data_IF_564206537920
#
_entry.id   IF_564206537920
#
_cell.length_a   1.000
_cell.length_b   1.000
_cell.length_c   1.000
_cell.angle_alpha   90.00
_cell.angle_beta   90.00
_cell.angle_gamma   90.00
#
_symmetry.space_group_name_H-M   'P 1'
#
loop_
_entity.id
_entity.type
_entity.pdbx_description
1 polymer ?
#
# COMPACT_ATOMS: atom_id res chain seq x y z
N UNK A 1 3.02 7.42 26.24
CA UNK A 1 2.89 6.41 25.94
C UNK A 1 2.09 6.30 24.81
N UNK A 2 2.58 6.60 23.31
CA UNK A 2 1.73 7.57 22.41
C UNK A 2 0.83 7.27 21.57
N UNK A 3 -0.37 7.74 21.08
CA UNK A 3 -1.29 7.52 20.00
C UNK A 3 -0.79 6.41 18.93
N UNK A 4 0.24 6.85 18.10
CA UNK A 4 0.95 6.43 17.31
C UNK A 4 1.29 4.76 17.91
N UNK A 5 1.96 4.35 18.63
CA UNK A 5 2.00 3.12 18.99
C UNK A 5 1.14 2.14 18.66
N UNK A 6 0.14 2.46 19.46
CA UNK A 6 -1.30 1.58 19.02
C UNK A 6 -1.62 1.28 17.98
N UNK A 7 -1.30 2.45 16.87
CA UNK A 7 -1.75 2.36 15.10
C UNK A 7 -0.56 1.73 14.85
N UNK A 8 0.62 1.29 14.63
CA UNK A 8 2.14 0.96 14.52
C UNK A 8 1.61 -0.76 14.76
N UNK A 9 0.94 -0.90 16.24
CA UNK A 9 0.71 -2.31 16.62
C UNK A 9 -0.22 -3.00 15.80
N UNK A 10 -1.49 -2.11 15.55
CA UNK A 10 -2.70 -3.07 14.67
C UNK A 10 -1.94 -2.72 12.80
N UNK A 11 -1.22 -2.47 12.94
CA UNK A 11 -0.94 -2.46 11.16
C UNK A 11 -0.20 -3.89 11.30
N UNK A 12 1.12 -4.13 12.20
CA UNK A 12 1.94 -4.79 12.48
C UNK A 12 0.75 -6.42 12.33
N UNK A 13 -0.12 -6.30 13.86
CA UNK A 13 -0.84 -7.38 13.50
C UNK A 13 -1.93 -7.67 12.23
N UNK A 14 -2.15 -6.92 12.48
CA UNK A 14 -2.74 -7.11 10.60
C UNK A 14 -1.84 -7.38 9.59
N UNK A 15 -0.77 -7.28 9.24
CA UNK A 15 -0.07 -7.64 8.29
C UNK A 15 0.14 -9.12 8.46
N UNK A 16 0.47 -9.16 9.99
CA UNK A 16 1.15 -10.58 10.53
C UNK A 16 -0.56 -12.14 9.99
N UNK A 17 -1.42 -11.25 10.10
CA UNK A 17 -2.62 -12.32 10.44
C UNK A 17 -3.32 -12.02 8.71
N UNK A 18 -2.75 -11.80 8.09
CA UNK A 18 -2.83 -11.55 6.43
C UNK A 18 -1.95 -12.30 5.76
N UNK A 19 -0.39 -12.30 5.96
CA UNK A 19 0.63 -13.40 6.19
C UNK A 19 0.52 -15.10 6.51
N UNK A 20 -0.30 -15.23 8.09
CA UNK A 20 -0.24 -16.24 8.17
C UNK A 20 -1.66 -16.75 7.50
N UNK A 21 -2.70 -16.06 7.20
CA UNK A 21 -3.99 -16.78 6.02
C UNK A 21 -3.26 -17.11 4.71
N UNK A 22 -2.71 -16.22 4.21
CA UNK A 22 -2.18 -15.92 2.82
C UNK A 22 -1.10 -17.82 2.98
N UNK A 23 -0.40 -17.88 4.03
CA UNK A 23 0.39 -19.20 4.47
C UNK A 23 -0.79 -20.16 4.68
N UNK A 24 -1.57 -19.79 5.02
CA UNK A 24 -2.42 -21.18 5.43
C UNK A 24 -2.88 -21.52 4.33
N UNK A 25 -3.51 -20.84 3.43
CA UNK A 25 -4.71 -20.99 2.34
C UNK A 25 -3.68 -21.70 1.28
N UNK A 26 -2.02 -21.44 1.31
CA UNK A 26 -1.22 -21.97 0.31
C UNK A 26 -0.65 -23.54 1.12
N UNK A 27 -0.49 -23.95 2.16
CA UNK A 27 -0.46 -24.65 2.82
C UNK A 27 -1.56 -25.96 2.73
N UNK A 28 -2.65 -25.56 2.62
CA UNK A 28 -3.76 -26.12 2.14
C UNK A 28 -3.66 -26.54 1.05
N UNK A 29 -3.53 -25.66 -0.04
CA UNK A 29 -3.55 -25.75 -1.48
C UNK A 29 -1.97 -27.15 -1.78
N UNK A 30 -0.83 -26.50 -1.26
CA UNK A 30 0.24 -28.15 -1.16
C UNK A 30 -0.36 -29.06 -1.07
N UNK A 31 -0.82 -29.29 0.05
CA UNK A 31 -1.20 -30.70 0.90
C UNK A 31 -2.15 -31.34 0.24
N UNK A 32 -3.26 -30.17 -0.89
CA UNK A 32 -4.52 -30.73 -1.61
C UNK A 32 -3.67 -31.79 -3.03
N UNK A 33 -2.96 -30.82 -3.30
CA UNK A 33 -1.81 -31.45 -4.89
C UNK A 33 -1.41 -32.83 -4.00
N UNK A 34 -1.08 -32.53 -2.98
CA UNK A 34 0.44 -33.45 -2.44
C UNK A 34 -0.52 -34.93 -1.78
N UNK A 35 -1.32 -34.81 -1.30
CA UNK A 35 -2.00 -35.43 -1.16
C UNK A 35 -1.54 -36.17 0.57
N UNK A 36 -1.29 -34.86 1.10
CA UNK A 36 -0.93 -34.73 3.00
C UNK A 36 -1.62 -34.33 3.71
N UNK A 37 -1.23 -35.18 4.96
CA UNK A 37 -2.25 -34.19 5.52
C UNK A 37 -2.69 -32.85 5.66
N UNK A 38 -4.06 -32.51 5.26
CA UNK A 38 -4.13 -31.27 5.11
C UNK A 38 -4.27 -30.38 6.38
N UNK A 39 -4.94 -30.71 7.68
CA UNK A 39 -4.59 -29.85 8.79
C UNK A 39 -3.06 -29.32 8.92
N UNK A 40 -2.26 -30.59 9.47
CA UNK A 40 -1.08 -30.15 9.96
C UNK A 40 -0.58 -29.28 9.36
N UNK A 41 -0.21 -29.77 8.13
CA UNK A 41 0.28 -28.63 6.88
C UNK A 41 -0.41 -27.43 6.86
N UNK A 42 -1.67 -27.55 6.56
CA UNK A 42 -1.69 -25.47 6.82
C UNK A 42 -1.65 -24.77 8.22
N UNK A 43 -1.74 -26.14 8.80
CA UNK A 43 -1.38 -25.26 10.55
C UNK A 43 0.17 -24.79 10.15
N UNK A 44 1.02 -25.58 10.49
CA UNK A 44 2.26 -25.49 10.10
C UNK A 44 2.78 -23.88 9.14
N UNK A 45 2.40 -24.26 7.97
CA UNK A 45 2.58 -23.17 7.50
C UNK A 45 2.16 -21.66 7.21
N UNK A 46 0.75 -22.55 8.00
CA UNK A 46 0.39 -20.35 8.19
C UNK A 46 1.39 -19.93 9.88
N UNK A 47 1.55 -20.69 10.43
CA UNK A 47 2.31 -20.12 11.96
C UNK A 47 3.58 -19.59 11.23
N UNK A 48 4.32 -20.52 10.57
CA UNK A 48 5.78 -20.15 9.73
C UNK A 48 5.91 -18.63 9.17
N UNK A 49 4.76 -18.61 8.28
CA UNK A 49 3.86 -17.35 7.75
C UNK A 49 3.70 -16.31 8.46
N UNK A 50 3.33 -16.54 9.63
CA UNK A 50 2.81 -15.63 10.45
C UNK A 50 3.96 -15.23 11.26
N UNK A 51 5.24 -15.59 11.43
CA UNK A 51 6.35 -15.61 12.19
C UNK A 51 7.30 -14.58 10.94
N UNK A 52 6.98 -15.14 9.92
CA UNK A 52 7.66 -14.43 9.08
C UNK A 52 7.08 -12.79 8.71
N UNK A 53 5.75 -12.74 8.57
CA UNK A 53 5.19 -11.80 8.72
C UNK A 53 5.63 -10.86 9.67
N UNK A 54 5.56 -11.39 11.18
CA UNK A 54 5.38 -10.65 12.42
C UNK A 54 7.16 -10.09 12.45
N UNK A 55 7.93 -10.88 12.23
CA UNK A 55 9.41 -10.14 11.61
C UNK A 55 9.93 -8.94 10.81
N UNK A 56 8.98 -9.01 9.79
CA UNK A 56 8.89 -8.26 8.87
C UNK A 56 8.65 -7.12 8.87
N UNK A 57 6.97 -6.96 9.45
CA UNK A 57 6.38 -5.89 9.14
C UNK A 57 6.69 -4.99 10.46
N UNK A 58 7.20 -5.84 11.79
CA UNK A 58 8.01 -5.21 12.92
C UNK A 58 9.31 -4.10 12.72
N UNK A 59 9.95 -5.07 12.13
CA UNK A 59 11.48 -4.10 11.41
C UNK A 59 10.69 -3.01 10.32
N UNK A 60 10.22 -3.63 9.49
CA UNK A 60 9.59 -2.40 8.49
C UNK A 60 8.89 -1.04 9.38
N UNK A 61 8.31 -1.66 10.04
CA UNK A 61 7.94 0.48 10.85
C UNK A 61 8.51 0.80 11.57
N UNK A 62 9.33 -0.32 12.19
CA UNK A 62 10.97 0.36 13.26
C UNK A 62 11.38 1.02 11.96
N UNK A 63 11.54 0.96 10.63
CA UNK A 63 12.99 1.31 9.62
C UNK A 63 11.91 2.92 9.39
N UNK A 64 10.27 2.74 9.23
CA UNK A 64 9.58 3.61 8.64
C UNK A 64 9.24 4.78 9.71
N UNK A 65 9.16 4.52 11.16
CA UNK A 65 9.12 5.27 12.02
C UNK A 65 10.97 6.05 12.16
N UNK A 66 11.96 5.46 12.05
CA UNK A 66 13.08 6.37 12.01
C UNK A 66 13.23 7.33 10.78
N UNK A 67 12.26 6.77 9.72
CA UNK A 67 12.94 8.09 8.51
C UNK A 67 11.77 8.94 8.77
N UNK A 68 10.68 8.70 9.09
CA UNK A 68 9.28 9.48 9.46
C UNK A 68 10.22 10.72 10.20
N UNK A 69 10.78 10.17 11.31
CA UNK A 69 11.15 11.45 12.62
C UNK A 69 12.35 11.93 12.03
N UNK A 70 13.03 11.75 11.04
CA UNK A 70 14.02 12.54 10.03
C UNK A 70 13.92 13.33 9.40
N UNK A 71 12.44 13.08 8.34
CA UNK A 71 12.34 13.96 6.83
C UNK A 71 12.08 15.38 7.86
N UNK A 72 11.55 15.60 8.71
CA UNK A 72 11.59 17.07 9.21
C UNK A 72 12.79 17.84 9.26
N UNK A 73 13.75 17.38 9.84
CA UNK A 73 15.38 17.96 9.74
C UNK A 73 15.82 18.52 8.79
N UNK A 74 15.71 17.79 7.36
CA UNK A 74 15.69 17.81 6.06
C UNK A 74 14.75 18.61 5.24
N UNK A 75 13.81 19.14 5.97
CA UNK A 75 12.53 20.17 5.70
C UNK A 75 11.39 19.31 3.92
N UNK A 76 11.51 17.72 4.31
CA UNK A 76 10.88 17.18 3.20
C UNK A 76 9.63 16.79 3.62
N UNK A 77 8.90 16.91 2.61
CA UNK A 77 7.76 16.70 2.89
C UNK A 77 7.59 14.84 2.60
N UNK A 78 6.36 14.71 3.74
CA UNK A 78 6.15 13.25 3.89
C UNK A 78 5.96 12.82 2.66
N UNK A 79 5.13 13.58 1.70
CA UNK A 79 4.54 13.33 0.01
C UNK A 79 5.66 12.36 -0.50
N UNK A 80 6.32 13.51 -0.69
CA UNK A 80 7.59 13.09 -1.73
C UNK A 80 8.87 12.05 -1.13
N UNK A 81 9.13 11.69 -0.07
CA UNK A 81 10.09 10.90 0.46
C UNK A 81 9.20 9.05 0.36
N UNK A 82 7.99 9.41 0.62
CA UNK A 82 7.16 8.18 0.96
C UNK A 82 7.33 6.79 0.31
N UNK A 83 7.60 7.16 -1.04
CA UNK A 83 7.85 5.74 -2.16
C UNK A 83 9.28 5.36 -1.61
N UNK A 84 10.07 5.99 -1.72
CA UNK A 84 11.58 5.80 -1.71
C UNK A 84 11.21 5.48 0.07
N UNK A 85 10.93 5.67 0.85
CA UNK A 85 11.00 5.25 2.19
C UNK A 85 10.44 3.81 2.54
N UNK A 86 9.40 3.28 2.04
CA UNK A 86 8.59 2.52 1.44
C UNK A 86 9.26 1.55 0.84
N UNK A 87 10.18 1.49 -0.36
CA UNK A 87 10.73 0.63 -1.41
C UNK A 87 12.65 0.32 -0.51
N UNK A 88 12.76 1.23 0.61
CA UNK A 88 13.85 1.19 1.18
C UNK A 88 13.66 0.37 2.57
N UNK A 89 12.41 0.73 2.82
CA UNK A 89 11.98 -0.11 4.43
C UNK A 89 11.64 -1.66 3.96
N UNK A 90 10.95 -1.36 3.56
CA UNK A 90 10.70 -3.58 2.88
C UNK A 90 11.26 -3.82 2.40
N UNK A 91 12.57 -3.42 1.62
CA UNK A 91 13.63 -3.98 0.90
C UNK A 91 14.27 -4.50 1.91
N UNK A 92 14.92 -3.65 2.98
CA UNK A 92 16.07 -4.18 4.15
C UNK A 92 15.00 -4.79 4.81
N UNK A 93 13.70 -4.83 5.76
CA UNK A 93 12.99 -5.45 6.47
C UNK A 93 13.08 -6.90 6.26
N UNK A 94 12.71 -6.82 4.84
CA UNK A 94 12.71 -8.66 4.06
C UNK A 94 14.24 -9.09 3.88
N UNK A 95 15.09 -8.35 3.60
CA UNK A 95 16.62 -8.71 3.91
C UNK A 95 16.84 -9.35 4.93
N UNK A 96 17.03 -8.18 5.87
CA UNK A 96 16.98 -8.27 7.64
C UNK A 96 16.31 -10.09 8.01
N UNK A 97 14.70 -10.07 7.77
CA UNK A 97 14.08 -11.12 8.06
C UNK A 97 14.38 -12.30 7.44
N UNK A 98 14.82 -12.11 5.93
CA UNK A 98 15.03 -13.40 5.25
C UNK A 98 16.47 -14.07 5.57
N UNK A 99 17.41 -13.44 5.99
CA UNK A 99 19.05 -13.53 6.72
C UNK A 99 18.48 -13.92 7.94
N UNK A 100 17.63 -13.30 8.64
CA UNK A 100 17.75 -14.06 10.46
C UNK A 100 16.89 -15.28 10.59
N UNK A 101 15.73 -15.47 9.53
CA UNK A 101 15.02 -16.79 9.16
C UNK A 101 15.96 -17.63 8.33
N UNK A 102 16.47 -17.66 7.55
CA UNK A 102 17.13 -18.56 7.09
C UNK A 102 18.66 -19.33 7.50
N UNK A 103 19.28 -18.33 8.59
CA UNK A 103 20.09 -18.63 9.99
C UNK A 103 19.63 -19.59 10.89
N UNK A 104 18.59 -19.14 11.25
CA UNK A 104 17.78 -20.33 12.02
C UNK A 104 16.98 -21.67 11.58
N UNK A 105 17.16 -21.20 10.22
CA UNK A 105 16.69 -23.04 9.00
C UNK A 105 17.64 -23.45 8.78
N UNK A 106 18.61 -22.94 7.87
CA UNK A 106 19.65 -23.47 7.23
C UNK A 106 21.40 -23.27 7.91
N UNK A 107 21.53 -22.84 9.00
CA UNK A 107 22.45 -22.35 9.70
C UNK A 107 23.51 -20.96 8.81
N UNK A 108 23.97 -20.64 9.52
CA UNK A 108 24.97 -19.11 9.22
C UNK A 108 25.13 -18.70 7.82
N UNK A 109 25.83 -19.96 6.79
CA UNK A 109 25.97 -19.83 5.10
C UNK A 109 24.80 -19.26 5.44
N UNK A 110 23.38 -19.57 5.19
CA UNK A 110 22.82 -19.32 5.17
C UNK A 110 21.98 -17.79 5.07
N UNK A 111 22.61 -17.09 5.62
CA UNK A 111 22.16 -15.23 6.21
C UNK A 111 22.44 -14.64 4.93
N UNK A 112 23.56 -14.60 3.78
CA UNK A 112 23.71 -13.64 2.51
C UNK A 112 23.11 -13.74 1.57
N UNK A 113 22.91 -15.18 1.33
CA UNK A 113 21.61 -15.71 0.18
C UNK A 113 20.22 -15.39 0.64
N UNK A 114 19.86 -15.83 2.10
CA UNK A 114 18.23 -15.51 2.64
C UNK A 114 18.44 -14.15 2.30
N UNK A 115 19.07 -12.77 2.77
CA UNK A 115 19.67 -11.20 2.89
C UNK A 115 18.98 -10.93 1.31
N UNK A 116 19.86 -11.32 0.27
CA UNK A 116 19.30 -11.36 -0.75
C UNK A 116 18.26 -11.73 -1.58
N UNK A 117 17.76 -12.27 -1.66
CA UNK A 117 16.36 -13.22 -2.14
C UNK A 117 15.13 -12.54 -1.45
N UNK A 118 14.78 -12.57 -0.50
CA UNK A 118 13.94 -12.07 0.32
C UNK A 118 14.09 -10.10 0.10
N UNK A 119 15.21 -9.53 -0.04
CA UNK A 119 15.18 -8.05 -0.09
C UNK A 119 14.80 -7.77 -1.61
N UNK A 120 15.12 -8.79 -2.45
CA UNK A 120 15.16 -8.17 -4.01
C UNK A 120 13.69 -8.61 -4.13
N UNK A 121 12.56 -9.78 -3.85
CA UNK A 121 11.39 -10.28 -3.78
C UNK A 121 10.61 -8.74 -3.13
N UNK A 122 10.91 -8.70 -1.99
CA UNK A 122 10.21 -7.30 -1.41
C UNK A 122 10.46 -6.01 -2.41
N UNK A 123 11.64 -5.55 -2.51
CA UNK A 123 11.82 -4.83 -3.45
C UNK A 123 11.01 -4.59 -4.40
N UNK A 124 11.25 -6.00 -5.26
CA UNK A 124 10.02 -6.32 -6.72
C UNK A 124 8.53 -6.59 -6.34
N UNK A 125 8.14 -6.38 -5.11
CA UNK A 125 6.85 -6.58 -4.94
C UNK A 125 6.25 -5.03 -4.15
N UNK A 126 7.34 -4.25 -3.83
CA UNK A 126 7.20 -2.81 -3.17
C UNK A 126 7.08 -1.90 -4.68
N UNK A 127 7.93 -1.87 -5.96
CA UNK A 127 7.67 -1.38 -6.51
C UNK A 127 6.53 -1.67 -7.72
N UNK A 128 6.66 -3.28 -7.59
CA UNK A 128 4.97 -3.75 -8.39
C UNK A 128 3.74 -2.86 -7.60
N UNK A 129 3.28 -3.03 -6.48
CA UNK A 129 2.67 -2.38 -5.60
C UNK A 129 2.28 -0.74 -6.02
N UNK A 130 3.74 0.08 -5.73
CA UNK A 130 3.64 1.58 -6.37
C UNK A 130 3.16 1.75 -7.60
N UNK A 131 3.03 0.34 -9.00
CA UNK A 131 3.44 0.86 -10.00
C UNK A 131 1.79 0.88 -10.34
N UNK A 132 1.15 0.04 -9.39
CA UNK A 132 -0.63 -0.66 -9.47
C UNK A 132 -0.60 0.37 -9.08
N UNK A 133 -0.70 1.11 -7.70
CA UNK A 133 -1.00 2.44 -6.95
C UNK A 133 -1.17 3.53 -8.20
N UNK A 134 -0.26 4.09 -8.78
CA UNK A 134 0.17 5.54 -9.35
C UNK A 134 -0.89 5.45 -10.73
N UNK A 135 -0.94 3.54 -10.97
CA UNK A 135 -1.58 3.51 -12.50
C UNK A 135 -3.33 3.53 -12.17
N UNK A 136 -3.69 3.31 -11.01
CA UNK A 136 -5.27 3.44 -9.82
C UNK A 136 -5.70 4.74 -10.24
N UNK A 137 -4.31 6.18 -9.43
CA UNK A 137 -4.10 7.18 -8.94
C UNK A 137 -4.68 8.06 -10.65
N UNK A 138 -4.20 7.65 -11.51
CA UNK A 138 -4.08 7.70 -13.39
C UNK A 138 -5.39 7.60 -13.57
N UNK A 139 -6.15 7.00 -13.37
CA UNK A 139 -7.21 6.54 -13.74
C UNK A 139 -8.10 7.29 -13.22
N UNK A 140 -8.45 7.45 -12.07
CA UNK A 140 -9.36 8.47 -11.05
C UNK A 140 -8.90 9.81 -11.30
N UNK A 141 -8.00 10.26 -11.63
CA UNK A 141 -7.28 11.57 -12.02
C UNK A 141 -8.16 11.84 -13.63
N UNK A 142 -8.34 10.72 -14.53
CA UNK A 142 -8.46 11.37 -16.07
C UNK A 142 -10.14 11.36 -15.61
N UNK A 143 -10.64 10.42 -14.86
CA UNK A 143 -12.43 10.26 -14.77
C UNK A 143 -12.55 11.76 -14.65
N UNK A 144 -11.71 12.39 -13.59
CA UNK A 144 -12.00 13.42 -12.79
C UNK A 144 -12.33 14.66 -13.73
N UNK A 145 -11.02 14.75 -14.63
CA UNK A 145 -10.98 15.89 -15.83
C UNK A 145 -12.08 15.55 -16.52
N UNK A 146 -12.61 14.36 -16.79
CA UNK A 146 -13.70 14.02 -17.98
C UNK A 146 -14.96 14.67 -17.37
N UNK A 147 -15.22 14.87 -16.48
CA UNK A 147 -16.59 14.87 -15.80
C UNK A 147 -16.02 16.69 -15.39
N UNK A 148 -15.20 17.28 -15.40
CA UNK A 148 -15.58 18.39 -15.24
C UNK A 148 -15.57 19.08 -16.58
N UNK A 149 -14.90 18.40 -17.74
CA UNK A 149 -14.89 18.94 -19.11
C UNK A 149 -16.42 18.66 -19.74
N UNK A 150 -17.33 17.70 -19.26
CA UNK A 150 -18.77 17.61 -19.92
C UNK A 150 -19.46 18.63 -19.03
N UNK A 151 -19.30 18.77 -17.64
CA UNK A 151 -20.38 19.90 -17.06
C UNK A 151 -20.22 21.24 -17.44
N UNK A 152 -18.33 21.67 -17.70
CA UNK A 152 -18.13 23.12 -18.44
C UNK A 152 -19.32 23.35 -19.66
N UNK A 153 -18.91 22.10 -20.75
CA UNK A 153 -18.97 22.06 -22.27
C UNK A 153 -21.38 22.32 -21.70
N UNK A 154 -21.86 21.86 -21.12
CA UNK A 154 -22.76 21.61 -20.52
C UNK A 154 -23.90 22.88 -20.18
N UNK A 155 -22.84 24.42 -19.86
CA UNK A 155 -23.26 25.62 -19.55
C UNK A 155 -23.30 26.59 -21.29
N UNK A 156 -22.64 25.99 -21.97
CA UNK A 156 -22.53 26.57 -22.95
C UNK A 156 -23.22 25.77 -24.37
N UNK A 157 -24.25 26.41 -24.71
CA UNK A 157 -25.12 25.59 -26.06
C UNK A 157 -26.04 27.08 -26.36
N UNK A 158 -25.29 27.18 -27.49
CA UNK A 158 -26.17 28.23 -28.22
C UNK A 158 -26.40 26.68 -29.00
N UNK A 159 -27.83 26.59 -29.74
CA UNK A 159 -28.24 25.90 -30.84
C UNK A 159 -27.92 25.67 -31.77
N UNK A 160 -27.10 24.59 -32.10
CA UNK A 160 -27.31 23.93 -33.81
C UNK A 160 -27.51 22.63 -33.92
N UNK A 161 -28.21 21.95 -34.91
CA UNK A 161 -28.27 20.93 -35.11
C UNK A 161 -26.84 20.24 -36.31
N UNK A 162 -27.01 19.03 -36.18
CA UNK A 162 -26.23 18.19 -37.18
C UNK A 162 -24.70 17.51 -36.93
N UNK A 163 -24.69 16.21 -36.41
CA UNK A 163 -23.99 15.16 -36.81
C UNK A 163 -23.95 14.02 -36.00
N UNK A 164 -24.69 13.12 -35.73
CA UNK A 164 -24.29 11.87 -35.46
C UNK A 164 -23.73 11.45 -36.50
N UNK A 165 -22.20 10.97 -36.31
CA UNK A 165 -22.03 9.68 -36.76
C UNK A 165 -20.23 9.17 -36.24
N UNK A 166 -19.80 7.83 -35.40
CA UNK A 166 -18.21 7.74 -34.87
C UNK A 166 -17.79 8.24 -33.45
N UNK A 167 -18.44 7.58 -32.56
CA UNK A 167 -17.76 6.49 -31.82
C UNK A 167 -18.22 5.30 -31.62
N UNK A 168 -17.84 4.83 -32.85
CA UNK A 168 -17.77 3.31 -32.66
C UNK A 168 -16.88 2.67 -31.76
N UNK A 169 -16.82 2.08 -30.78
CA UNK A 169 -16.76 0.76 -29.98
C UNK A 169 -15.22 0.38 -30.35
N UNK A 170 -14.53 1.45 -29.36
CA UNK A 170 -13.06 0.76 -28.88
C UNK A 170 -13.18 -0.17 -28.01
N UNK A 171 -13.86 -1.52 -28.60
CA UNK A 171 -13.69 -2.71 -27.31
C UNK A 171 -12.20 -2.43 -26.41
N UNK A 172 -12.48 -1.49 -25.36
CA UNK A 172 -10.65 -1.93 -24.67
C UNK A 172 -11.15 -3.37 -24.46
N UNK A 173 -9.52 -4.69 -24.93
CA UNK A 173 -9.37 -5.06 -24.20
C UNK A 173 -9.06 -4.75 -22.82
N UNK A 174 -10.40 -5.47 -21.59
CA UNK A 174 -9.60 -4.68 -20.29
C UNK A 174 -8.68 -5.57 -20.18
N UNK A 175 -7.66 -4.82 -19.86
CA UNK A 175 -6.34 -5.12 -19.35
C UNK A 175 -6.05 -5.75 -17.43
N UNK A 176 -5.72 -7.26 -17.61
CA UNK A 176 -5.63 -7.53 -16.48
C UNK A 176 -5.31 -6.78 -15.25
N UNK A 177 -4.57 -5.94 -15.31
CA UNK A 177 -4.38 -3.87 -14.66
C UNK A 177 -5.39 -3.34 -14.50
N UNK A 178 -6.28 -2.94 -15.07
CA UNK A 178 -7.34 -2.49 -15.45
C UNK A 178 -8.68 -3.12 -14.06
N UNK A 179 -8.69 -4.53 -14.47
CA UNK A 179 -9.35 -5.54 -13.41
C UNK A 179 -8.69 -5.04 -12.52
N UNK A 180 -7.77 -5.34 -11.85
CA UNK A 180 -6.90 -5.07 -10.55
C UNK A 180 -7.40 -3.68 -10.10
N UNK A 181 -7.46 -2.83 -11.19
CA UNK A 181 -7.32 -1.31 -10.45
C UNK A 181 -8.77 -1.07 -10.32
N UNK A 182 -9.56 -1.91 -10.88
CA UNK A 182 -11.15 -1.45 -10.72
C UNK A 182 -11.28 -2.72 -9.21
N UNK A 183 -10.34 -3.11 -8.19
CA UNK A 183 -11.11 -3.62 -7.41
C UNK A 183 -10.71 -2.48 -6.28
N UNK A 184 -11.69 -2.48 -5.07
CA UNK A 184 -11.64 -1.46 -3.86
C UNK A 184 -10.93 -1.88 -2.95
N UNK A 185 -9.51 -2.53 -3.24
CA UNK A 185 -8.35 -2.92 -2.24
C UNK A 185 -7.69 -1.97 -1.68
N UNK A 186 -7.62 -0.55 -2.64
CA UNK A 186 -6.49 0.65 -2.17
C UNK A 186 -7.12 1.58 -1.61
N UNK A 187 -7.00 2.47 -0.66
CA UNK A 187 -7.26 3.30 0.07
C UNK A 187 -7.42 4.69 -1.07
N UNK A 188 -7.25 4.90 -1.87
CA UNK A 188 -7.55 5.91 -2.97
C UNK A 188 -8.67 5.94 -3.62
N UNK A 189 -9.53 6.47 -3.23
CA UNK A 189 -11.34 6.79 -3.13
C UNK A 189 -11.26 8.41 -4.25
N UNK A 190 -12.01 8.11 -4.93
CA UNK A 190 -12.47 9.59 -5.36
C UNK A 190 -13.10 10.50 -4.05
N UNK A 191 -12.93 11.48 -4.01
CA UNK A 191 -13.62 12.13 -3.08
C UNK A 191 -14.88 12.96 -3.79
N UNK A 192 -15.64 12.71 -3.12
CA UNK A 192 -16.56 13.81 -4.00
C UNK A 192 -16.75 15.22 -2.93
N UNK A 193 -17.03 16.17 -4.31
CA UNK A 193 -16.79 17.94 -3.47
C UNK A 193 -17.03 17.70 -2.19
N UNK A 194 -18.63 17.60 -1.37
CA UNK A 194 -18.37 17.67 -0.23
C UNK A 194 -17.29 16.96 0.88
N UNK A 195 -17.33 15.87 0.34
CA UNK A 195 -15.76 14.92 1.12
C UNK A 195 -14.84 15.72 1.43
N UNK A 196 -14.57 16.03 -0.13
CA UNK A 196 -13.27 17.27 0.00
C UNK A 196 -13.45 18.30 0.79
N UNK A 197 -14.31 19.41 1.26
CA UNK A 197 -14.42 20.54 1.76
C UNK A 197 -14.71 20.07 3.35
N UNK A 198 -15.34 19.15 3.53
CA UNK A 198 -14.81 18.44 4.89
C UNK A 198 -13.62 18.46 5.16
N UNK A 199 -12.83 17.50 4.32
CA UNK A 199 -11.18 17.32 5.05
C UNK A 199 -10.35 18.38 4.81
N UNK A 200 -10.95 19.43 3.93
CA UNK A 200 -10.25 21.28 4.29
C UNK A 200 -10.78 21.78 5.36
N UNK A 201 -12.27 21.70 5.86
CA UNK A 201 -12.21 22.41 7.34
C UNK A 201 -11.57 21.74 8.17
N UNK A 202 -11.46 20.38 8.24
CA UNK A 202 -10.85 19.31 9.36
C UNK A 202 -9.22 20.20 9.18
N UNK A 203 -8.29 20.20 8.28
CA UNK A 203 -7.49 20.27 8.47
C UNK A 203 -6.99 22.13 8.84
N UNK A 204 -7.67 22.91 8.30
CA UNK A 204 -7.63 24.20 8.80
C UNK A 204 -8.02 24.26 10.40
N UNK A 205 -8.88 23.47 10.71
CA UNK A 205 -8.94 23.41 12.34
C UNK A 205 -7.73 22.65 12.82
N UNK A 206 -7.34 21.65 12.65
CA UNK A 206 -5.48 21.06 13.29
C UNK A 206 -4.86 22.29 12.85
N UNK A 207 -4.44 22.88 11.86
CA UNK A 207 -3.56 23.73 11.64
C UNK A 207 -3.77 25.03 12.58
N UNK A 208 -5.36 25.49 13.15
CA UNK A 208 -5.52 26.56 13.86
C UNK A 208 -4.72 25.77 15.41
N UNK A 209 -5.63 24.71 15.61
CA UNK A 209 -4.94 23.58 17.26
C UNK A 209 -3.82 24.29 17.04
N UNK A 210 -2.98 23.68 16.25
CA UNK A 210 -1.62 23.77 16.17
C UNK A 210 -0.83 25.02 15.95
N UNK A 211 -1.38 26.43 16.08
CA UNK A 211 -0.86 27.20 16.33
C UNK A 211 -1.19 27.79 17.37
N UNK A 212 -2.54 27.68 17.84
CA UNK A 212 -2.94 27.77 19.30
C UNK A 212 -1.70 26.98 20.36
N UNK A 213 -1.63 26.09 20.06
CA UNK A 213 -0.83 25.28 20.99
C UNK A 213 0.66 25.86 20.61
N UNK A 214 1.62 26.32 19.64
CA UNK A 214 2.62 26.54 19.86
C UNK A 214 2.82 28.06 20.42
N UNK A 215 1.80 28.91 20.20
CA UNK A 215 1.33 30.10 20.81
C UNK A 215 1.64 29.79 22.30
N UNK A 216 1.21 28.90 23.16
CA UNK A 216 0.92 29.07 24.23
C UNK A 216 1.94 28.54 25.50
N UNK A 217 3.63 28.39 24.58
CA UNK A 217 4.69 27.72 24.63
C UNK A 217 5.53 28.75 24.76
N UNK A 218 5.08 29.91 24.33
CA UNK A 218 5.72 31.40 24.25
C UNK A 218 5.02 32.13 25.39
#
# INVERSE_FOLDING_TARGET
MNISDKESRDQILRGTFYSAGVGATTGYLVAYIKNKPRFHFTIFTGINCGIFGLTFFSIRDACLSFQKSKNPDYGLLNSQTREIDELISSTFSGGLTGGFLSVLNRGRGAALPGFIIFSTICGAGQICYSTIYNYRQTIILRSSNQDKKLSNTSQNIPDDNTKETNIQNKKKKHSFLDWLAAIKWSPVTKLSEEQYRELMKVKEEQLEKEKYANKKLD
#
